data_IF_537637851240
#
_entry.id   IF_537637851240
#
_cell.length_a   1.000
_cell.length_b   1.000
_cell.length_c   1.000
_cell.angle_alpha   90.00
_cell.angle_beta   90.00
_cell.angle_gamma   90.00
#
_symmetry.space_group_name_H-M   'P 1'
#
loop_
_entity.id
_entity.type
_entity.pdbx_description
1 polymer ?
#
# COMPACT_ATOMS: atom_id res chain seq x y z
N UNK A 1 -37.58 -3.53 -21.51
CA UNK A 1 -37.76 -3.02 -22.91
C UNK A 1 -37.72 -1.44 -22.27
N UNK A 2 -38.20 -0.54 -21.92
CA UNK A 2 -38.34 0.43 -21.81
C UNK A 2 -37.16 1.55 -20.89
N UNK A 3 -36.82 0.31 -20.01
CA UNK A 3 -35.67 0.65 -19.07
C UNK A 3 -34.62 0.26 -19.78
N UNK A 4 -34.31 -0.79 -20.51
CA UNK A 4 -33.33 -1.22 -21.12
C UNK A 4 -32.78 -0.30 -22.45
N UNK A 5 -33.72 0.09 -23.04
CA UNK A 5 -33.57 0.95 -23.89
C UNK A 5 -33.54 2.57 -23.17
N UNK A 6 -34.09 2.79 -21.89
CA UNK A 6 -33.35 4.32 -21.32
C UNK A 6 -31.79 3.79 -20.66
N UNK A 7 -31.24 3.12 -20.45
CA UNK A 7 -30.07 2.91 -20.26
C UNK A 7 -29.22 2.47 -20.64
N UNK A 8 -29.31 2.10 -21.96
CA UNK A 8 -28.70 2.36 -23.13
C UNK A 8 -28.09 3.41 -23.14
N UNK A 9 -29.47 4.26 -23.82
CA UNK A 9 -29.48 5.97 -24.26
C UNK A 9 -28.57 6.47 -23.28
N UNK A 10 -28.82 6.73 -22.20
CA UNK A 10 -27.53 6.56 -20.94
C UNK A 10 -26.21 6.23 -20.84
N UNK A 11 -25.96 5.47 -21.13
CA UNK A 11 -24.75 4.82 -21.58
C UNK A 11 -24.24 5.38 -22.70
N UNK A 12 -24.76 5.29 -23.86
CA UNK A 12 -24.16 5.96 -24.99
C UNK A 12 -24.10 7.44 -24.55
N UNK A 13 -24.73 8.43 -23.95
CA UNK A 13 -24.52 9.85 -23.73
C UNK A 13 -23.11 10.21 -22.98
N UNK A 14 -23.11 9.14 -21.81
CA UNK A 14 -21.96 9.07 -20.91
C UNK A 14 -20.87 8.87 -21.47
N UNK A 15 -21.07 7.96 -22.52
CA UNK A 15 -19.60 7.61 -23.58
C UNK A 15 -19.35 8.08 -24.82
N UNK A 16 -20.13 9.53 -25.08
CA UNK A 16 -19.86 10.33 -25.97
C UNK A 16 -20.60 11.54 -25.51
N UNK A 17 -20.04 12.41 -24.56
CA UNK A 17 -20.26 13.43 -24.47
C UNK A 17 -20.66 15.11 -25.39
N UNK A 18 -20.02 14.90 -25.90
CA UNK A 18 -20.24 15.47 -27.29
C UNK A 18 -21.54 15.72 -28.16
N UNK A 19 -22.18 14.48 -27.90
CA UNK A 19 -23.19 14.27 -28.89
C UNK A 19 -24.58 14.36 -27.74
N UNK A 20 -25.32 15.42 -28.01
CA UNK A 20 -26.67 16.08 -27.33
C UNK A 20 -27.87 14.67 -27.47
N UNK A 21 -27.55 13.83 -26.94
CA UNK A 21 -29.18 12.56 -27.05
C UNK A 21 -29.77 13.16 -26.29
N UNK A 22 -31.11 13.81 -26.64
CA UNK A 22 -32.11 14.41 -25.97
C UNK A 22 -32.94 12.76 -25.31
N UNK A 23 -33.05 12.89 -24.55
CA UNK A 23 -33.57 11.49 -23.68
C UNK A 23 -35.40 12.26 -23.55
N UNK A 24 -36.29 11.43 -23.73
CA UNK A 24 -37.42 11.50 -24.14
C UNK A 24 -38.43 11.93 -22.71
N UNK A 25 -38.70 13.25 -21.88
CA UNK A 25 -38.89 13.30 -20.80
C UNK A 25 -40.28 12.19 -20.30
N UNK A 26 -40.78 11.41 -21.06
CA UNK A 26 -41.93 10.55 -20.80
C UNK A 26 -41.17 9.40 -20.24
N UNK A 27 -39.82 9.11 -20.84
CA UNK A 27 -39.11 7.91 -20.40
C UNK A 27 -38.41 7.80 -19.20
N UNK A 28 -38.16 9.21 -19.15
CA UNK A 28 -37.76 9.80 -17.55
C UNK A 28 -38.46 9.53 -16.63
N UNK A 29 -39.58 9.89 -16.68
CA UNK A 29 -41.15 9.84 -15.70
C UNK A 29 -41.82 8.57 -15.46
N UNK A 30 -41.64 7.61 -16.29
CA UNK A 30 -41.93 6.48 -16.45
C UNK A 30 -40.92 5.91 -14.70
N UNK A 31 -39.42 6.06 -15.21
CA UNK A 31 -38.21 5.82 -14.39
C UNK A 31 -38.61 6.21 -13.17
N UNK A 32 -38.60 7.49 -13.18
CA UNK A 32 -38.40 8.22 -11.84
C UNK A 32 -40.21 7.49 -10.86
N UNK A 33 -41.12 7.49 -11.55
CA UNK A 33 -41.75 6.83 -10.67
C UNK A 33 -42.14 4.94 -10.50
N UNK A 34 -40.75 4.61 -11.21
CA UNK A 34 -40.43 3.18 -10.45
C UNK A 34 -39.62 3.71 -9.41
N UNK A 35 -38.67 4.39 -9.53
CA UNK A 35 -37.96 4.74 -7.94
C UNK A 35 -38.77 5.33 -7.15
N UNK A 36 -39.54 6.26 -7.32
CA UNK A 36 -40.65 6.29 -6.35
C UNK A 36 -41.11 5.18 -5.82
N UNK A 37 -41.85 3.98 -6.48
CA UNK A 37 -42.37 3.02 -6.20
C UNK A 37 -41.22 2.24 -5.00
N UNK A 38 -40.08 2.17 -5.59
CA UNK A 38 -38.80 1.41 -5.00
C UNK A 38 -38.80 2.04 -3.88
N UNK A 39 -38.51 3.44 -3.34
CA UNK A 39 -38.33 3.79 -2.31
C UNK A 39 -39.94 3.77 -1.06
N UNK A 40 -41.24 3.61 -1.97
CA UNK A 40 -41.93 3.44 -1.16
C UNK A 40 -41.90 1.91 -0.40
N UNK A 41 -41.74 1.23 -1.38
CA UNK A 41 -41.62 -0.69 -0.78
C UNK A 41 -40.63 -0.62 -0.05
N UNK A 42 -39.84 0.12 0.36
CA UNK A 42 -38.30 0.12 1.01
C UNK A 42 -37.68 -1.03 0.78
N UNK A 43 -37.75 -1.48 -0.75
CA UNK A 43 -36.42 -1.77 -1.91
C UNK A 43 -35.69 -1.10 -2.44
N UNK A 44 -34.31 -0.75 -1.46
CA UNK A 44 -33.03 0.35 -1.50
C UNK A 44 -31.69 -0.49 -2.70
N UNK A 45 -31.92 -2.04 -2.38
CA UNK A 45 -30.42 -2.63 -3.03
C UNK A 45 -31.34 -2.50 -4.35
N UNK A 46 -32.50 -2.60 -4.44
CA UNK A 46 -33.06 -2.83 -5.85
C UNK A 46 -32.54 -1.21 -6.57
N UNK A 47 -32.79 -0.44 -5.97
CA UNK A 47 -33.08 1.22 -6.30
C UNK A 47 -31.47 1.66 -6.55
N UNK A 48 -30.38 1.31 -5.95
CA UNK A 48 -29.23 1.72 -5.83
C UNK A 48 -28.58 0.46 -7.42
N UNK A 49 -29.09 -0.49 -7.39
CA UNK A 49 -28.67 -1.19 -8.89
C UNK A 49 -29.13 -0.63 -9.95
N UNK A 50 -30.29 -0.35 -9.94
CA UNK A 50 -31.14 0.43 -11.06
C UNK A 50 -30.15 1.89 -11.19
N UNK A 51 -29.79 2.75 -10.04
CA UNK A 51 -29.33 3.89 -10.22
C UNK A 51 -28.51 3.60 -10.80
N UNK A 52 -27.13 2.57 -10.54
CA UNK A 52 -25.91 2.48 -11.00
C UNK A 52 -26.27 2.18 -12.58
N UNK A 53 -27.19 1.52 -12.90
CA UNK A 53 -27.51 0.90 -14.69
C UNK A 53 -28.06 2.27 -15.44
N UNK A 54 -28.70 3.24 -14.47
CA UNK A 54 -28.99 4.20 -15.42
C UNK A 54 -28.20 5.08 -15.50
N UNK A 55 -26.54 4.93 -14.55
CA UNK A 55 -26.00 6.32 -14.58
C UNK A 55 -26.26 7.39 -14.29
N UNK A 56 -27.10 7.11 -13.00
CA UNK A 56 -27.79 8.36 -12.38
C UNK A 56 -27.27 8.93 -11.00
N UNK A 57 -26.22 9.51 -10.18
CA UNK A 57 -25.68 9.60 -9.50
C UNK A 57 -26.81 10.50 -8.21
N UNK A 58 -27.41 11.30 -8.91
CA UNK A 58 -28.06 12.09 -7.50
C UNK A 58 -29.13 11.47 -7.30
N UNK A 59 -30.25 10.01 -7.47
CA UNK A 59 -30.65 8.90 -6.59
C UNK A 59 -30.15 7.70 -6.45
N UNK A 60 -29.21 7.72 -6.51
CA UNK A 60 -27.93 6.77 -5.98
C UNK A 60 -27.78 7.16 -4.30
N UNK A 61 -27.42 8.49 -4.65
CA UNK A 61 -27.54 9.37 -2.72
C UNK A 61 -28.35 9.14 -2.30
N UNK A 62 -29.44 9.78 -2.74
CA UNK A 62 -30.67 9.72 -2.47
C UNK A 62 -31.12 8.23 -1.62
N UNK A 63 -31.07 7.17 -2.30
CA UNK A 63 -30.92 6.21 -2.24
C UNK A 63 -30.46 5.45 -0.89
N UNK A 64 -29.23 5.85 -0.76
CA UNK A 64 -28.66 5.72 0.58
C UNK A 64 -28.80 7.05 1.68
N UNK A 65 -28.96 7.88 1.24
CA UNK A 65 -29.42 8.52 2.38
C UNK A 65 -30.65 8.73 3.12
N UNK A 66 -31.42 7.88 2.13
CA UNK A 66 -32.96 7.58 2.52
C UNK A 66 -33.38 6.11 3.59
N UNK A 67 -32.33 5.20 3.29
CA UNK A 67 -31.98 3.94 3.48
C UNK A 67 -32.06 3.59 5.33
N UNK A 68 -32.75 3.17 5.75
CA UNK A 68 -33.13 2.73 7.22
C UNK A 68 -31.24 1.84 7.93
N UNK A 69 -30.73 1.40 6.76
CA UNK A 69 -28.72 1.14 7.14
C UNK A 69 -27.77 1.98 6.44
N UNK A 70 -27.50 2.71 6.32
CA UNK A 70 -26.85 3.62 5.42
C UNK A 70 -25.61 2.87 5.80
N UNK A 71 -24.76 2.52 6.59
CA UNK A 71 -23.66 1.54 6.26
C UNK A 71 -23.51 0.63 5.81
N UNK A 72 -24.84 -0.59 5.65
CA UNK A 72 -24.69 -1.16 4.98
C UNK A 72 -25.14 -1.37 3.97
N UNK A 73 -25.99 -0.30 3.14
CA UNK A 73 -26.26 -0.03 1.67
C UNK A 73 -25.02 0.57 1.08
N UNK A 74 -23.69 1.78 1.64
CA UNK A 74 -22.39 2.18 1.54
C UNK A 74 -21.66 0.78 1.08
N UNK A 75 -21.59 -0.43 1.84
CA UNK A 75 -20.75 -1.36 1.83
C UNK A 75 -21.37 -2.20 0.75
N UNK A 76 -22.49 -2.24 0.51
CA UNK A 76 -23.37 -3.56 -0.69
C UNK A 76 -23.14 -2.04 -1.94
N UNK A 77 -23.25 -1.09 -2.02
CA UNK A 77 -22.55 -0.04 -3.03
C UNK A 77 -21.55 -0.55 -3.87
N UNK A 78 -20.61 -0.52 -2.84
CA UNK A 78 -19.14 -0.72 -3.11
C UNK A 78 -18.99 -1.77 -3.53
N UNK A 79 -19.67 -2.81 -3.06
CA UNK A 79 -18.78 -4.48 -3.78
C UNK A 79 -20.00 -4.65 -5.09
N UNK A 80 -21.10 -3.75 -5.36
CA UNK A 80 -22.06 -3.34 -6.65
C UNK A 80 -21.15 -3.13 -7.82
N UNK A 81 -20.60 -1.67 -7.09
CA UNK A 81 -19.81 -0.92 -8.11
C UNK A 81 -18.04 -1.57 -8.50
N UNK A 82 -17.67 -2.16 -7.55
CA UNK A 82 -16.60 -3.08 -8.06
C UNK A 82 -17.00 -4.57 -9.07
N UNK A 83 -18.27 -4.69 -9.16
CA UNK A 83 -18.69 -5.94 -9.72
C UNK A 83 -19.07 -5.81 -11.09
N UNK A 84 -19.95 -4.83 -10.92
CA UNK A 84 -20.78 -4.48 -12.17
C UNK A 84 -20.75 -3.39 -13.40
N UNK A 85 -19.73 -2.66 -12.79
CA UNK A 85 -19.47 -1.35 -13.53
C UNK A 85 -18.10 -1.86 -14.35
N UNK A 86 -17.91 -1.51 -15.71
CA UNK A 86 -17.25 -1.78 -16.18
C UNK A 86 -16.18 -0.61 -16.84
N UNK A 87 -17.32 0.42 -17.03
CA UNK A 87 -16.27 1.54 -17.13
C UNK A 87 -15.55 2.31 -16.06
N UNK A 88 -14.10 1.94 -16.32
CA UNK A 88 -13.02 3.07 -15.04
C UNK A 88 -13.34 4.05 -15.05
N UNK A 89 -14.08 5.14 -16.04
CA UNK A 89 -14.83 6.75 -15.72
C UNK A 89 -15.77 6.60 -15.01
N UNK A 90 -16.49 6.33 -15.13
CA UNK A 90 -17.87 5.85 -14.09
C UNK A 90 -17.92 5.20 -12.80
N UNK A 91 -17.18 3.90 -12.77
CA UNK A 91 -16.39 3.75 -11.61
C UNK A 91 -15.92 4.96 -10.51
N UNK A 92 -14.84 5.32 -11.16
CA UNK A 92 -14.28 6.77 -10.31
C UNK A 92 -15.45 7.58 -9.68
N UNK A 93 -16.36 8.06 -10.77
CA UNK A 93 -17.29 9.08 -10.39
C UNK A 93 -18.22 8.65 -9.14
N UNK A 94 -18.29 7.23 -9.36
CA UNK A 94 -19.73 6.64 -8.50
C UNK A 94 -18.39 6.55 -7.04
N UNK A 95 -17.44 6.02 -6.97
CA UNK A 95 -16.56 5.96 -5.64
C UNK A 95 -15.84 7.59 -5.08
N UNK A 96 -15.94 8.67 -5.87
CA UNK A 96 -15.96 9.80 -5.27
C UNK A 96 -17.18 10.27 -4.44
N UNK A 97 -17.93 10.37 -4.98
CA UNK A 97 -19.87 10.11 -4.26
C UNK A 97 -19.29 9.42 -2.97
N UNK A 98 -19.45 7.68 -2.87
CA UNK A 98 -19.09 7.12 -2.09
C UNK A 98 -18.33 7.81 -1.17
N UNK A 99 -17.19 8.23 -1.49
CA UNK A 99 -15.96 8.90 -0.48
C UNK A 99 -16.79 10.18 0.18
N UNK A 100 -17.79 10.95 -0.17
CA UNK A 100 -17.98 12.12 0.39
C UNK A 100 -19.39 11.91 1.31
N UNK A 101 -19.77 10.25 1.05
CA UNK A 101 -20.87 10.11 1.64
C UNK A 101 -20.65 9.21 2.79
N UNK A 102 -18.99 8.56 2.88
CA UNK A 102 -18.70 8.18 3.67
C UNK A 102 -17.99 9.19 4.66
N UNK A 103 -17.78 10.28 4.43
CA UNK A 103 -17.13 11.66 5.27
C UNK A 103 -18.18 12.08 5.91
N UNK A 104 -19.73 12.20 5.38
CA UNK A 104 -20.45 12.69 6.00
C UNK A 104 -21.31 12.22 6.57
N UNK A 105 -21.07 10.73 6.93
CA UNK A 105 -21.54 9.94 8.40
C UNK A 105 -21.35 10.97 9.62
N UNK A 106 -21.74 10.43 10.80
CA UNK A 106 -21.96 10.86 12.50
C UNK A 106 -20.47 10.37 12.81
N UNK A 107 -20.38 9.25 12.05
CA UNK A 107 -18.63 8.65 12.59
C UNK A 107 -18.34 7.57 11.37
N UNK A 108 -17.28 8.84 10.55
CA UNK A 108 -16.77 8.47 9.23
C UNK A 108 -16.12 7.02 9.25
N UNK A 109 -16.28 5.99 8.81
CA UNK A 109 -15.69 4.88 8.10
C UNK A 109 -14.60 5.08 7.08
N UNK A 110 -13.24 5.62 7.83
CA UNK A 110 -12.07 5.53 7.44
C UNK A 110 -11.69 4.84 6.68
N UNK A 111 -11.95 3.06 6.98
CA UNK A 111 -11.53 1.94 6.32
C UNK A 111 -11.90 1.64 4.89
N UNK A 112 -13.42 1.85 5.08
CA UNK A 112 -14.14 1.58 3.53
C UNK A 112 -13.62 2.82 3.32
N UNK A 113 -13.42 4.20 3.39
CA UNK A 113 -13.03 5.47 2.41
C UNK A 113 -11.31 4.89 1.95
N UNK A 114 -10.49 4.97 2.53
CA UNK A 114 -8.96 4.51 2.28
C UNK A 114 -9.11 3.58 0.74
N UNK A 115 -10.21 2.42 1.14
CA UNK A 115 -10.44 0.95 0.00
C UNK A 115 -10.86 1.76 -1.38
N UNK A 116 -11.53 3.10 -1.15
CA UNK A 116 -12.29 3.72 -2.08
C UNK A 116 -10.89 4.30 -2.65
N UNK A 117 -10.24 5.09 -2.35
CA UNK A 117 -9.06 5.40 -2.82
C UNK A 117 -8.07 5.06 -3.38
N UNK A 118 -7.84 3.53 -2.97
CA UNK A 118 -6.95 2.75 -3.14
C UNK A 118 -7.36 2.09 -5.01
N UNK A 119 -8.73 2.23 -5.32
CA UNK A 119 -9.25 2.05 -6.50
C UNK A 119 -9.37 3.14 -7.33
N UNK A 120 -9.13 4.33 -6.43
CA UNK A 120 -9.19 5.45 -7.20
C UNK A 120 -7.90 6.03 -7.42
N UNK A 121 -7.19 5.25 -6.74
CA UNK A 121 -5.72 5.66 -7.13
C UNK A 121 -5.03 6.99 -6.66
N UNK A 122 -5.95 7.53 -5.85
CA UNK A 122 -5.67 8.95 -4.95
C UNK A 122 -5.16 9.04 -3.74
N UNK A 123 -3.83 8.86 -3.96
CA UNK A 123 -2.36 8.90 -3.10
C UNK A 123 -2.50 10.26 -2.50
N UNK A 124 -3.36 11.44 -2.61
CA UNK A 124 -3.35 12.56 -1.97
C UNK A 124 -4.39 13.08 -0.94
N UNK A 125 -5.65 11.99 -1.33
CA UNK A 125 -6.53 11.76 -0.57
C UNK A 125 -6.50 10.83 0.43
N UNK A 126 -5.75 9.90 0.88
CA UNK A 126 -5.21 9.46 1.80
C UNK A 126 -4.60 9.93 2.61
N UNK A 127 -3.51 10.70 1.92
CA UNK A 127 -2.31 11.56 2.54
C UNK A 127 -2.79 12.42 3.37
N UNK A 128 -3.96 13.21 3.36
CA UNK A 128 -4.90 14.02 4.06
C UNK A 128 -5.96 13.52 4.65
N UNK A 129 -6.02 12.86 4.66
CA UNK A 129 -7.47 12.06 5.57
C UNK A 129 -5.84 11.29 6.93
N UNK A 130 -4.41 10.70 6.85
CA UNK A 130 -3.98 10.45 7.53
C UNK A 130 -3.77 11.27 8.14
N UNK A 131 -2.95 13.04 8.11
CA UNK A 131 -2.61 14.46 8.38
C UNK A 131 -3.42 14.58 9.52
N UNK A 132 -4.67 14.70 8.46
CA UNK A 132 -6.09 15.00 9.41
C UNK A 132 -6.13 14.38 11.03
N UNK A 133 -6.35 12.96 10.69
CA UNK A 133 -6.50 12.23 12.41
C UNK A 133 -4.87 12.20 12.74
N UNK A 134 -3.74 12.84 12.61
CA UNK A 134 -2.90 12.77 13.10
C UNK A 134 -2.17 14.10 13.96
N UNK A 135 -2.91 14.89 13.04
CA UNK A 135 -3.49 16.53 13.79
C UNK A 135 -3.99 16.46 15.12
N UNK A 136 -5.44 15.90 15.43
CA UNK A 136 -6.43 16.05 16.32
C UNK A 136 -5.76 15.28 17.08
N UNK A 137 -4.23 14.92 17.55
CA UNK A 137 -3.65 14.62 18.44
C UNK A 137 -4.60 14.02 19.89
N UNK A 138 -5.44 13.02 18.91
CA UNK A 138 -6.42 12.40 19.98
C UNK A 138 -5.62 11.20 20.48
N UNK A 139 -5.77 9.95 20.92
CA UNK A 139 -5.14 9.27 21.25
C UNK A 139 -5.85 7.97 20.19
N UNK A 140 -7.10 8.02 20.43
CA UNK A 140 -7.79 7.06 19.31
C UNK A 140 -7.74 7.48 17.89
N UNK A 141 -7.91 8.24 17.39
CA UNK A 141 -7.38 8.85 16.32
C UNK A 141 -6.01 8.64 15.60
N UNK A 142 -4.94 8.74 16.35
CA UNK A 142 -3.79 8.33 15.97
C UNK A 142 -3.87 6.61 15.72
N UNK A 143 -4.67 6.28 17.02
CA UNK A 143 -4.56 5.02 16.42
C UNK A 143 -5.32 4.11 15.51
N UNK A 144 -5.97 5.11 15.46
CA UNK A 144 -7.23 4.90 13.76
C UNK A 144 -6.47 4.97 12.58
N UNK A 145 -5.10 6.18 12.27
CA UNK A 145 -4.15 6.47 11.37
C UNK A 145 -3.73 5.17 11.67
N UNK A 146 -3.06 4.36 12.75
CA UNK A 146 -2.21 2.94 12.76
C UNK A 146 -2.68 1.93 11.78
N UNK A 147 -4.01 2.03 12.38
CA UNK A 147 -4.84 0.86 11.96
C UNK A 147 -4.56 0.96 10.23
N UNK A 148 -5.56 2.23 9.46
CA UNK A 148 -5.40 2.21 8.00
C UNK A 148 -3.84 2.23 7.60
N UNK A 149 -3.01 2.48 7.98
CA UNK A 149 -1.75 2.50 7.68
C UNK A 149 -1.28 0.91 7.24
N UNK A 150 -1.67 -0.13 8.25
CA UNK A 150 -1.81 -1.81 8.39
C UNK A 150 -3.10 -2.20 7.15
N UNK A 151 -3.92 -1.88 7.32
CA UNK A 151 -4.59 -2.30 5.83
C UNK A 151 -4.46 -1.58 4.25
N UNK A 152 -3.69 0.04 4.59
CA UNK A 152 -3.26 0.09 3.43
C UNK A 152 -1.90 -0.74 3.23
N UNK A 153 -1.01 -1.52 4.06
CA UNK A 153 -0.27 -2.04 3.28
C UNK A 153 -0.17 -3.15 2.95
N UNK A 154 -1.58 -3.88 3.41
CA UNK A 154 -2.09 -5.46 3.07
C UNK A 154 -2.66 -5.03 1.74
N UNK A 155 -3.65 -4.09 1.40
CA UNK A 155 -4.65 -3.76 0.39
C UNK A 155 -4.03 -3.16 -0.92
N UNK A 156 -3.04 -2.18 -0.37
CA UNK A 156 -2.80 -1.00 -1.56
C UNK A 156 -1.14 -1.62 -2.68
N UNK A 157 -1.18 -0.94 -3.88
CA UNK A 157 -0.25 -1.71 -4.62
C UNK A 157 0.99 -0.69 -3.94
N UNK A 158 2.60 -1.43 -4.33
CA UNK A 158 3.80 -0.43 -3.75
C UNK A 158 3.70 0.87 -4.36
N UNK A 159 3.50 0.95 -5.14
CA UNK A 159 3.73 2.27 -5.97
C UNK A 159 2.84 3.37 -5.63
N UNK A 160 1.55 2.80 -4.77
CA UNK A 160 0.69 3.24 -4.17
C UNK A 160 1.10 4.21 -2.92
N UNK A 161 1.69 3.18 -2.36
CA UNK A 161 2.15 3.03 -0.70
C UNK A 161 3.52 4.05 -0.98
N UNK A 162 4.38 4.00 -2.11
CA UNK A 162 5.54 4.99 -1.80
C UNK A 162 5.06 6.42 -2.35
N UNK A 163 4.14 6.73 -3.48
CA UNK A 163 3.41 7.61 -3.31
C UNK A 163 3.02 8.25 -2.23
N UNK A 164 2.28 7.54 -1.39
CA UNK A 164 1.91 8.28 -0.04
C UNK A 164 2.70 8.58 0.70
N UNK A 165 3.48 7.65 0.41
CA UNK A 165 4.98 8.10 1.68
C UNK A 165 5.46 9.69 1.45
N UNK A 166 5.88 9.34 0.13
CA UNK A 166 6.53 10.95 -0.59
C UNK A 166 5.34 12.07 0.03
N UNK A 167 4.07 11.79 -0.26
CA UNK A 167 3.22 13.18 0.00
C UNK A 167 3.13 13.07 1.54
N UNK A 168 3.08 12.15 2.35
CA UNK A 168 3.17 12.52 3.80
C UNK A 168 4.33 12.93 4.61
N UNK A 169 5.46 12.62 3.83
CA UNK A 169 6.92 13.33 4.20
C UNK A 169 6.93 14.81 3.48
N UNK A 170 6.30 14.84 2.53
CA UNK A 170 6.58 16.29 1.85
C UNK A 170 5.34 17.31 2.83
N UNK A 171 4.66 16.91 3.13
CA UNK A 171 3.27 17.79 4.32
C UNK A 171 4.02 18.04 5.76
N UNK A 172 4.92 17.11 5.86
CA UNK A 172 5.14 17.96 7.50
C UNK A 172 6.69 18.17 7.46
N UNK A 173 6.47 19.89 7.26
CA UNK A 173 7.65 20.96 6.94
C UNK A 173 9.43 20.58 7.49
N UNK A 174 9.26 19.38 8.18
CA UNK A 174 10.57 19.57 9.37
C UNK A 174 11.46 18.13 8.90
N UNK A 175 11.41 17.52 7.88
CA UNK A 175 12.72 16.28 7.32
C UNK A 175 13.13 16.52 6.12
N UNK A 176 13.28 18.01 5.49
CA UNK A 176 13.64 17.74 4.37
C UNK A 176 14.90 18.96 4.68
N UNK A 177 15.47 19.58 5.93
CA UNK A 177 16.84 19.97 6.27
C UNK A 177 17.90 19.89 6.50
N UNK A 178 17.92 17.56 6.20
CA UNK A 178 18.97 16.95 6.57
C UNK A 178 19.63 16.20 5.34
N UNK A 179 19.23 16.70 4.10
CA UNK A 179 19.53 16.19 3.08
C UNK A 179 19.01 16.60 1.52
N UNK A 180 19.54 17.46 1.14
CA UNK A 180 19.83 18.02 -0.09
C UNK A 180 20.47 19.62 -0.08
N UNK A 181 21.45 20.14 -0.09
CA UNK A 181 22.01 21.29 -1.01
C UNK A 181 22.87 20.25 -1.99
N UNK A 182 22.93 20.81 -3.40
CA UNK A 182 23.89 20.50 -4.35
C UNK A 182 23.16 20.68 -6.01
N UNK A 183 22.52 21.72 -6.00
CA UNK A 183 22.26 21.54 -7.60
C UNK A 183 22.53 23.56 -7.40
N UNK A 184 23.51 23.66 -8.06
CA UNK A 184 23.33 25.40 -9.50
C UNK A 184 24.34 25.55 -10.35
N UNK A 185 23.75 25.03 -11.42
CA UNK A 185 24.65 25.37 -12.85
C UNK A 185 25.24 27.33 -12.71
N UNK A 186 26.40 26.93 -13.31
CA UNK A 186 26.52 27.97 -14.50
C UNK A 186 28.15 28.25 -15.07
N UNK A 187 27.07 28.27 -17.09
CA UNK A 187 29.11 28.94 -17.45
C UNK A 187 29.30 28.05 -18.31
N UNK A 188 29.52 27.41 -19.69
CA UNK A 188 29.96 27.13 -20.93
C UNK A 188 31.81 27.73 -20.73
N UNK A 189 32.52 26.99 -21.48
CA UNK A 189 33.77 27.15 -22.39
C UNK A 189 34.86 26.19 -22.35
N UNK A 190 34.40 24.99 -23.99
CA UNK A 190 35.48 24.47 -24.41
C UNK A 190 37.15 23.94 -23.83
N UNK A 191 37.11 22.77 -24.52
CA UNK A 191 38.47 22.18 -25.55
C UNK A 191 38.89 21.09 -24.95
N UNK A 192 38.93 20.01 -25.30
CA UNK A 192 39.50 18.83 -25.62
C UNK A 192 40.96 17.90 -24.93
N UNK A 193 40.76 16.70 -25.02
CA UNK A 193 41.86 15.82 -25.25
C UNK A 193 42.52 15.01 -23.77
N UNK A 194 42.50 13.39 -24.14
CA UNK A 194 43.10 12.52 -24.11
C UNK A 194 43.73 12.02 -22.46
N UNK A 195 43.00 11.33 -21.52
CA UNK A 195 43.46 10.28 -21.44
C UNK A 195 44.69 9.56 -21.31
N UNK A 196 44.61 8.53 -20.57
CA UNK A 196 45.92 7.53 -19.67
C UNK A 196 46.33 7.59 -18.74
N UNK A 197 46.20 6.32 -17.89
CA UNK A 197 47.17 5.12 -17.18
C UNK A 197 47.33 5.71 -15.44
N UNK A 198 46.96 4.74 -14.99
CA UNK A 198 47.32 4.01 -14.11
C UNK A 198 48.28 4.48 -12.74
N UNK A 199 48.06 4.19 -11.30
CA UNK A 199 48.91 2.84 -10.53
C UNK A 199 48.39 3.65 -9.29
N UNK A 200 48.18 2.40 -8.27
CA UNK A 200 48.67 1.71 -7.36
C UNK A 200 49.51 1.97 -6.12
N UNK A 201 49.68 1.56 -5.10
CA UNK A 201 49.83 1.84 -3.86
C UNK A 201 48.99 1.52 -2.48
N UNK A 202 49.33 0.75 -2.26
CA UNK A 202 48.47 -0.15 -0.73
C UNK A 202 49.68 0.95 0.48
N UNK A 203 49.06 0.27 1.77
CA UNK A 203 49.39 0.06 2.80
C UNK A 203 48.97 1.41 3.79
N UNK A 204 48.09 0.72 5.00
CA UNK A 204 48.75 0.83 6.28
C UNK A 204 47.97 1.98 7.10
N UNK A 205 47.16 1.54 8.17
CA UNK A 205 47.00 1.76 9.56
C UNK A 205 47.78 2.31 10.59
N UNK A 206 48.15 3.13 11.55
CA UNK A 206 48.10 3.58 13.03
C UNK A 206 47.82 4.95 13.43
N UNK A 207 47.32 5.10 14.71
CA UNK A 207 46.83 5.55 15.52
C UNK A 207 48.14 6.89 15.92
N UNK A 208 47.40 7.94 16.00
CA UNK A 208 47.21 8.29 18.34
C UNK A 208 47.13 9.79 18.01
N UNK A 209 46.65 10.27 18.98
CA UNK A 209 46.29 11.85 19.50
C UNK A 209 46.85 13.25 19.66
N UNK A 210 46.55 14.10 19.10
CA UNK A 210 47.00 15.50 20.15
C UNK A 210 45.86 16.47 20.26
N UNK A 211 45.49 17.06 21.23
CA UNK A 211 44.27 18.50 20.97
C UNK A 211 45.30 19.38 21.22
N UNK A 212 44.52 20.31 20.12
CA UNK A 212 44.94 22.16 20.01
C UNK A 212 43.52 22.74 20.09
N UNK A 213 43.28 23.13 21.03
CA UNK A 213 41.96 24.28 20.94
C UNK A 213 43.01 25.55 20.38
N UNK A 214 42.17 26.63 19.60
CA UNK A 214 40.98 27.59 20.25
C UNK A 214 40.58 28.37 18.65
N UNK A 215 39.87 29.25 18.84
CA UNK A 215 38.90 30.09 19.34
C UNK A 215 37.66 29.41 18.75
N UNK A 216 35.95 29.75 19.67
CA UNK A 216 35.24 29.99 19.73
C UNK A 216 34.61 31.30 18.41
N UNK A 217 33.69 30.58 17.83
CA UNK A 217 32.43 31.63 16.94
C UNK A 217 31.18 31.32 17.42
N UNK A 218 30.48 31.87 18.10
CA UNK A 218 29.74 31.44 18.53
C UNK A 218 28.33 31.00 17.63
N UNK A 219 27.92 29.76 17.87
CA UNK A 219 26.18 29.68 17.64
C UNK A 219 25.08 30.19 17.72
N UNK A 220 24.50 30.78 16.71
CA UNK A 220 23.13 31.36 17.10
C UNK A 220 21.73 30.12 16.56
N UNK A 221 20.83 30.13 17.29
CA UNK A 221 20.50 29.40 17.84
C UNK A 221 19.66 28.06 17.08
N UNK A 222 19.73 27.22 17.12
CA UNK A 222 18.80 26.15 16.98
C UNK A 222 17.27 26.57 16.78
N UNK A 223 16.58 26.36 16.17
CA UNK A 223 15.11 26.39 15.42
C UNK A 223 14.32 25.02 16.68
N UNK A 224 14.07 26.01 17.82
CA UNK A 224 13.30 25.31 18.78
C UNK A 224 11.89 24.11 18.05
N UNK A 225 12.28 23.69 17.94
CA UNK A 225 10.34 22.54 17.73
C UNK A 225 10.10 22.22 18.22
N UNK A 226 8.60 23.05 18.79
CA UNK A 226 7.89 22.95 19.79
C UNK A 226 7.76 21.70 20.25
N UNK A 227 7.67 21.31 21.60
CA UNK A 227 7.14 19.30 22.40
C UNK A 227 6.14 18.82 21.58
N UNK A 228 5.17 19.90 20.88
CA UNK A 228 4.16 19.02 20.04
C UNK A 228 4.81 18.99 18.57
N UNK A 229 5.41 19.73 18.03
CA UNK A 229 5.78 19.21 16.63
C UNK A 229 6.87 17.93 16.81
N UNK A 230 7.60 17.90 17.94
CA UNK A 230 8.78 16.49 18.03
C UNK A 230 7.69 15.26 18.12
N UNK A 231 6.59 15.45 18.52
CA UNK A 231 5.73 14.63 18.63
C UNK A 231 4.53 13.90 17.57
N UNK A 232 4.29 15.10 16.13
CA UNK A 232 4.24 14.83 15.36
C UNK A 232 5.13 14.26 14.69
N UNK A 233 6.04 15.05 14.74
CA UNK A 233 7.09 13.60 13.51
C UNK A 233 7.28 12.45 13.90
N UNK A 234 7.63 12.15 15.25
CA UNK A 234 7.36 10.70 15.71
C UNK A 234 6.22 9.91 15.39
N UNK A 235 5.13 10.38 15.57
CA UNK A 235 3.85 9.94 14.80
C UNK A 235 3.73 9.43 13.58
N UNK A 236 4.61 10.84 12.54
CA UNK A 236 4.63 10.54 10.97
C UNK A 236 5.36 9.81 10.94
N UNK A 237 6.92 9.29 11.39
CA UNK A 237 7.54 9.00 11.68
C UNK A 237 7.11 7.04 11.38
N UNK A 238 6.57 6.49 12.76
CA UNK A 238 6.15 5.59 12.98
C UNK A 238 5.06 5.15 11.88
N UNK A 239 4.08 6.28 11.34
CA UNK A 239 3.14 5.87 10.12
C UNK A 239 4.18 5.40 8.78
N UNK A 240 5.47 5.91 8.27
CA UNK A 240 6.03 5.72 7.39
C UNK A 240 6.75 4.84 7.34
N UNK A 241 7.32 3.91 8.85
CA UNK A 241 7.68 2.23 9.26
C UNK A 241 6.56 1.78 8.95
N UNK A 242 5.43 1.76 9.62
CA UNK A 242 4.71 1.36 9.15
C UNK A 242 4.02 0.86 7.48
N UNK A 243 3.98 2.07 6.73
CA UNK A 243 3.59 1.75 5.26
C UNK A 243 4.94 1.72 4.53
N UNK A 244 5.73 1.51 5.26
CA UNK A 244 7.25 0.73 4.50
C UNK A 244 7.27 -0.81 4.84
N UNK A 245 6.26 -1.38 5.70
CA UNK A 245 6.57 -2.70 6.22
C UNK A 245 7.80 -3.03 6.87
N UNK A 246 8.00 -2.63 7.31
CA UNK A 246 9.49 -2.76 8.36
C UNK A 246 8.46 -3.25 9.30
N UNK A 247 7.46 -2.84 9.97
CA UNK A 247 7.23 -3.21 11.07
C UNK A 247 6.13 -4.59 11.34
N UNK A 248 5.75 -4.65 9.96
CA UNK A 248 4.50 -5.58 9.86
C UNK A 248 5.97 -7.06 9.30
N UNK A 249 7.28 -7.27 8.49
CA UNK A 249 8.00 -7.81 8.24
C UNK A 249 8.70 -8.43 9.79
N UNK A 250 8.63 -7.06 10.40
CA UNK A 250 9.59 -7.73 11.86
C UNK A 250 9.05 -8.26 12.63
N UNK A 251 7.97 -7.69 12.88
CA UNK A 251 6.52 -8.59 13.28
C UNK A 251 6.24 -10.14 13.27
N UNK A 252 5.93 -10.37 11.78
CA UNK A 252 5.93 -11.84 11.09
C UNK A 252 7.14 -12.12 11.62
N UNK A 253 8.33 -12.11 11.14
CA UNK A 253 9.81 -12.76 11.75
C UNK A 253 9.65 -13.29 13.17
N UNK A 254 9.48 -12.19 14.02
CA UNK A 254 9.39 -12.68 15.05
C UNK A 254 8.22 -13.73 15.66
N UNK A 255 7.18 -13.83 14.81
CA UNK A 255 6.17 -14.43 15.14
C UNK A 255 6.57 -15.97 14.29
N UNK A 256 6.98 -15.75 13.54
CA UNK A 256 7.18 -17.29 12.80
C UNK A 256 8.43 -18.01 13.51
N UNK A 257 9.74 -16.73 13.99
CA UNK A 257 10.95 -17.87 14.84
C UNK A 257 9.81 -18.10 15.87
N UNK A 258 9.33 -17.94 16.98
CA UNK A 258 8.27 -18.49 17.78
C UNK A 258 7.53 -19.50 17.53
N UNK A 259 6.85 -19.66 17.08
CA UNK A 259 5.61 -20.27 17.08
C UNK A 259 6.24 -21.11 15.44
N UNK A 260 7.36 -22.28 15.49
CA UNK A 260 8.16 -23.10 14.25
C UNK A 260 7.58 -24.37 14.82
N UNK A 261 6.73 -24.94 14.16
CA UNK A 261 6.47 -26.22 14.84
C UNK A 261 6.82 -27.12 13.71
N UNK A 262 8.03 -26.79 12.71
CA UNK A 262 8.78 -27.62 11.48
C UNK A 262 9.24 -29.34 12.30
N UNK A 263 8.37 -29.91 12.01
CA UNK A 263 9.19 -31.46 12.26
C UNK A 263 9.94 -32.23 11.45
N UNK A 264 11.55 -32.37 12.39
CA UNK A 264 13.16 -32.88 11.49
C UNK A 264 12.72 -33.70 10.98
N UNK A 265 11.89 -34.62 11.76
CA UNK A 265 11.69 -36.11 11.50
C UNK A 265 11.22 -36.86 9.59
N UNK A 266 10.11 -36.08 9.32
CA UNK A 266 9.94 -35.35 8.30
C UNK A 266 10.97 -35.51 6.96
N UNK A 267 11.79 -34.36 7.64
CA UNK A 267 13.02 -33.86 6.77
C UNK A 267 13.90 -35.00 6.55
N UNK A 268 14.12 -35.89 7.99
CA UNK A 268 15.33 -37.15 7.97
C UNK A 268 14.33 -38.27 7.03
N UNK A 269 13.52 -38.21 7.43
CA UNK A 269 12.81 -39.68 6.38
C UNK A 269 12.78 -39.12 5.27
N UNK A 270 12.69 -38.03 4.15
CA UNK A 270 12.26 -38.06 2.71
C UNK A 270 14.24 -37.47 2.54
N UNK A 271 15.06 -37.15 3.30
CA UNK A 271 16.69 -37.36 2.61
C UNK A 271 16.86 -38.77 2.68
N UNK A 272 16.40 -39.55 3.65
CA UNK A 272 16.72 -41.18 3.55
C UNK A 272 16.25 -41.77 2.18
N UNK A 273 15.12 -41.35 1.75
CA UNK A 273 14.56 -42.01 0.70
C UNK A 273 15.23 -41.08 -0.79
N UNK A 274 15.95 -40.49 -0.47
CA UNK A 274 16.13 -39.27 -1.59
C UNK A 274 17.65 -39.94 -2.77
N UNK A 275 17.29 -40.52 -3.63
CA UNK A 275 18.43 -41.41 -4.10
C UNK A 275 18.85 -40.74 -5.43
N UNK A 276 18.23 -39.47 -6.04
CA UNK A 276 18.37 -38.95 -7.38
C UNK A 276 18.74 -37.42 -7.01
N UNK A 277 19.19 -36.96 -7.97
CA UNK A 277 19.38 -35.39 -7.68
C UNK A 277 18.03 -34.64 -7.74
N UNK A 278 16.95 -34.90 -8.86
CA UNK A 278 16.00 -34.22 -8.37
C UNK A 278 15.30 -34.64 -7.54
N UNK A 279 15.41 -35.52 -6.37
CA UNK A 279 15.36 -35.58 -5.00
C UNK A 279 15.89 -35.04 -4.02
N UNK A 280 17.37 -34.85 -4.32
CA UNK A 280 17.60 -33.73 -3.38
C UNK A 280 17.47 -32.15 -3.38
N UNK A 281 17.05 -31.69 -5.23
CA UNK A 281 16.36 -30.35 -4.82
C UNK A 281 15.18 -30.55 -4.43
N UNK A 282 14.30 -31.84 -4.43
CA UNK A 282 12.97 -31.87 -4.05
C UNK A 282 13.05 -31.44 -2.76
N UNK A 283 13.98 -32.01 -1.66
CA UNK A 283 14.49 -32.31 -0.28
C UNK A 283 14.49 -31.10 0.70
N UNK A 284 15.44 -30.30 -0.23
CA UNK A 284 15.74 -28.95 0.41
C UNK A 284 14.77 -27.82 -0.49
N UNK A 285 14.19 -27.85 -1.51
CA UNK A 285 13.03 -26.87 -1.74
C UNK A 285 12.05 -26.86 -0.44
N UNK A 286 12.04 -28.57 -0.52
CA UNK A 286 10.52 -28.83 1.23
C UNK A 286 10.95 -28.42 2.15
N UNK A 287 12.42 -28.59 2.63
CA UNK A 287 13.11 -27.67 4.12
C UNK A 287 13.07 -26.13 3.80
N UNK A 288 12.59 -25.60 2.82
CA UNK A 288 12.55 -24.22 2.44
C UNK A 288 11.66 -24.00 2.70
N UNK A 289 10.96 -24.57 2.38
CA UNK A 289 9.12 -24.12 2.48
C UNK A 289 8.62 -24.47 3.92
N UNK A 290 9.14 -25.65 4.34
CA UNK A 290 8.87 -25.93 5.84
C UNK A 290 9.70 -24.50 6.85
N UNK A 291 10.50 -24.55 6.78
CA UNK A 291 11.24 -23.34 7.37
C UNK A 291 11.06 -21.77 7.04
N UNK A 292 10.29 -21.13 5.96
CA UNK A 292 10.19 -19.91 4.83
C UNK A 292 9.84 -18.79 6.22
N UNK A 293 11.23 -18.21 6.10
CA UNK A 293 10.94 -17.06 7.39
C UNK A 293 11.34 -17.05 8.72
N UNK A 294 11.54 -18.67 9.39
CA UNK A 294 11.79 -18.76 10.12
C UNK A 294 13.38 -18.80 10.70
N UNK A 295 14.75 -18.37 9.44
CA UNK A 295 15.29 -18.24 9.99
C UNK A 295 16.43 -19.42 10.63
N UNK A 296 15.67 -21.25 10.86
CA UNK A 296 16.72 -22.11 11.14
C UNK A 296 16.96 -22.88 9.83
N UNK A 297 18.22 -22.80 10.32
CA UNK A 297 18.70 -23.65 8.93
C UNK A 297 19.36 -25.26 9.60
N UNK A 298 18.83 -25.24 10.98
CA UNK A 298 19.41 -26.39 11.64
C UNK A 298 19.24 -27.54 10.61
N UNK A 299 18.85 -28.18 9.89
CA UNK A 299 18.50 -28.76 8.98
C UNK A 299 19.76 -29.19 7.76
N UNK A 300 19.99 -27.91 7.17
CA UNK A 300 21.17 -27.59 6.13
C UNK A 300 23.02 -27.56 6.68
N UNK A 301 22.59 -27.24 8.24
CA UNK A 301 23.89 -27.38 8.99
C UNK A 301 24.39 -28.95 9.22
N UNK A 302 23.61 -29.35 9.67
CA UNK A 302 23.37 -30.90 10.26
C UNK A 302 23.96 -31.82 8.98
N UNK A 303 23.36 -31.12 7.37
CA UNK A 303 23.84 -32.34 6.56
C UNK A 303 24.66 -31.52 5.74
N UNK A 304 25.28 -30.72 5.31
CA UNK A 304 26.49 -29.80 4.93
C UNK A 304 27.09 -30.97 3.95
N UNK A 305 27.75 -32.24 4.35
CA UNK A 305 28.29 -32.96 3.61
C UNK A 305 27.15 -33.44 2.23
N UNK A 306 25.93 -33.46 2.78
CA UNK A 306 25.23 -34.32 1.70
C UNK A 306 24.96 -33.13 0.72
N UNK A 307 24.74 -31.83 0.93
CA UNK A 307 24.65 -30.89 0.03
C UNK A 307 25.41 -30.21 -0.44
N UNK A 308 26.96 -30.59 0.05
CA UNK A 308 28.17 -30.39 -0.60
C UNK A 308 28.41 -31.28 -2.21
N UNK A 309 27.78 -32.50 -2.39
CA UNK A 309 27.36 -33.12 -3.29
C UNK A 309 26.63 -32.85 -4.16
N UNK A 310 25.57 -31.85 -4.23
CA UNK A 310 25.05 -31.04 -5.34
C UNK A 310 25.25 -30.34 -6.02
N UNK A 311 25.41 -30.67 -7.54
CA UNK A 311 26.31 -30.10 -8.71
C UNK A 311 25.04 -29.44 -9.75
N UNK A 312 25.74 -28.25 -10.33
CA UNK A 312 25.18 -27.72 -11.46
C UNK A 312 23.85 -26.97 -10.74
N UNK A 313 22.87 -26.78 -11.39
CA UNK A 313 21.47 -26.39 -11.15
C UNK A 313 21.19 -26.39 -9.00
N UNK A 314 21.47 -27.87 -8.90
CA UNK A 314 21.03 -28.47 -7.69
C UNK A 314 22.08 -27.59 -6.72
N UNK A 315 22.95 -26.97 -7.20
CA UNK A 315 24.23 -26.04 -6.22
C UNK A 315 23.24 -24.31 -5.79
N UNK A 316 22.72 -23.75 -6.97
CA UNK A 316 21.69 -23.08 -7.29
C UNK A 316 21.04 -22.87 -6.50
N UNK A 317 20.02 -24.37 -6.98
CA UNK A 317 18.80 -24.19 -5.81
C UNK A 317 18.61 -24.51 -4.20
N UNK A 318 20.08 -25.04 -3.74
CA UNK A 318 19.85 -24.85 -2.43
C UNK A 318 20.95 -23.59 -2.00
N UNK A 319 21.61 -23.03 -2.62
CA UNK A 319 21.96 -21.34 -2.50
C UNK A 319 20.45 -20.50 -2.34
N UNK A 320 19.43 -20.87 -3.21
CA UNK A 320 18.00 -20.00 -3.80
C UNK A 320 17.32 -20.29 -2.28
N UNK A 321 17.41 -21.32 -1.81
CA UNK A 321 16.60 -21.95 -0.75
C UNK A 321 16.74 -21.42 0.57
N UNK A 322 17.91 -21.04 0.55
CA UNK A 322 18.27 -20.79 1.76
C UNK A 322 17.85 -18.67 2.32
N UNK A 323 17.84 -18.92 1.08
CA UNK A 323 16.96 -16.95 0.76
C UNK A 323 15.81 -17.03 0.93
N UNK A 324 15.06 -18.02 1.09
CA UNK A 324 13.76 -18.38 1.71
C UNK A 324 13.38 -18.73 3.00
N UNK A 325 14.52 -19.43 3.57
CA UNK A 325 14.35 -19.44 5.27
C UNK A 325 14.89 -18.11 5.52
N UNK A 326 15.47 -17.36 5.11
CA UNK A 326 15.92 -16.28 5.75
C UNK A 326 15.23 -14.89 4.81
N UNK A 327 13.98 -15.27 4.17
CA UNK A 327 13.18 -14.11 3.78
C UNK A 327 12.89 -12.93 3.84
N UNK A 328 12.50 -12.75 5.70
CA UNK A 328 12.15 -12.12 6.35
C UNK A 328 13.54 -11.06 7.05
N UNK A 329 14.51 -11.24 7.11
CA UNK A 329 15.55 -10.94 7.84
C UNK A 329 16.53 -9.92 6.91
N UNK A 330 16.15 -8.79 7.24
CA UNK A 330 16.80 -7.26 6.42
C UNK A 330 17.84 -7.09 7.12
N UNK A 331 18.82 -7.72 7.56
CA UNK A 331 20.18 -7.70 8.56
C UNK A 331 20.97 -8.66 8.20
#
# INVERSE_FOLDING_TARGET
>A
KCIDSYTEKRVYKAENPDEDVTIDTRLEAIVDRMFKRCFDDGKYKQAVGIALETRRLDIFEQAILKSDDVPGMLSYSLTVCMSLIQSRQFRNKVLRVLVQLYMNLATPDFISVCQCFIFLDDAQGVADILEKLIKDNEKDQTLMAYQIAFDLYEGATQQFLSSVTSVLKATVPFVSSTGATGTDASAEGKADKNGITEKSGDAAMDTDEAEKEVPAKKPKPDAVLSESDKKLVDKVDKLVAILGGETTIALHLEFLIRNNHADLLILKNTKDASRNSVCHTATVIANSYMHCGTTSDTFLRNNLEWLGRATNWAKFTATASLGVIHRFNWR
#
